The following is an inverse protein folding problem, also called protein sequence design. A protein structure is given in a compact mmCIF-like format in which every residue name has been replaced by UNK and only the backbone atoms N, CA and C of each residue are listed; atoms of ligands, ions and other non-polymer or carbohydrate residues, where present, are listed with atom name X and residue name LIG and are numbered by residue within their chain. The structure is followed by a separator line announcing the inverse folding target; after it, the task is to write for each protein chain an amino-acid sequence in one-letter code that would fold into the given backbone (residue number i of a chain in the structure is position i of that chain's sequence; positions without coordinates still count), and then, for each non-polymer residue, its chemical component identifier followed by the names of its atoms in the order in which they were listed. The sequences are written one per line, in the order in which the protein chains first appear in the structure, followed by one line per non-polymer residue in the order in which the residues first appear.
data_IF_058193487595
#
_entry.id   IF_058193487595
#
_cell.length_a   1.000
_cell.length_b   1.000
_cell.length_c   1.000
_cell.angle_alpha   90.00
_cell.angle_beta   90.00
_cell.angle_gamma   90.00
#
_symmetry.space_group_name_H-M   'P 1'
#
loop_
_entity.id
_entity.type
_entity.pdbx_description
1 polymer ?
#
# COMPACT_ATOMS: atom_id res chain seq x y z
N UNK A 1 -13.00 38.21 15.61
CA UNK A 1 -12.57 37.29 15.91
C UNK A 1 -13.27 36.03 15.39
N UNK A 2 -12.71 35.32 14.42
CA UNK A 2 -13.25 33.62 13.82
C UNK A 2 -12.77 33.05 14.34
N UNK A 3 -13.69 32.16 14.94
CA UNK A 3 -12.99 30.39 15.65
C UNK A 3 -12.49 29.58 14.30
N UNK A 4 -11.47 29.48 14.12
CA UNK A 4 -10.26 28.63 13.59
C UNK A 4 -11.41 27.22 13.57
N UNK A 5 -12.02 27.09 12.63
CA UNK A 5 -12.88 25.56 11.98
C UNK A 5 -10.87 24.25 11.73
N UNK A 6 -11.00 23.49 12.87
CA UNK A 6 -10.86 22.00 12.72
C UNK A 6 -11.84 21.36 11.82
N UNK A 7 -11.51 20.79 10.47
CA UNK A 7 -12.17 19.79 10.04
C UNK A 7 -10.91 19.52 9.01
N UNK A 8 -9.83 18.67 9.01
CA UNK A 8 -9.19 18.15 8.07
C UNK A 8 -8.62 16.69 8.22
N UNK A 9 -9.24 15.85 9.21
CA UNK A 9 -9.64 14.29 8.85
C UNK A 9 -10.48 13.71 8.53
N UNK A 10 -11.80 14.68 8.18
CA UNK A 10 -12.47 13.93 7.56
C UNK A 10 -12.95 13.56 5.70
N UNK A 11 -11.81 14.31 5.24
CA UNK A 11 -11.83 13.55 3.76
C UNK A 11 -10.72 12.36 3.10
N UNK A 12 -9.70 12.50 4.06
CA UNK A 12 -8.80 11.23 3.87
C UNK A 12 -9.94 10.00 3.90
N UNK A 13 -10.57 9.60 4.81
CA UNK A 13 -11.03 8.45 5.10
C UNK A 13 -11.68 7.41 4.48
N UNK A 14 -12.67 8.38 3.57
CA UNK A 14 -13.51 7.89 2.27
C UNK A 14 -13.17 7.20 1.12
N UNK A 15 -11.41 7.15 1.42
CA UNK A 15 -10.39 7.30 -0.21
C UNK A 15 -9.49 5.88 -0.08
N UNK A 16 -9.53 5.43 0.86
CA UNK A 16 -8.85 3.88 1.59
C UNK A 16 -9.36 2.66 2.04
N UNK A 17 -10.85 2.61 1.33
CA UNK A 17 -10.76 1.08 1.21
C UNK A 17 -10.03 0.75 -0.59
N UNK A 18 -9.15 -0.29 -0.42
CA UNK A 18 -8.89 -1.16 -1.63
C UNK A 18 -10.24 -1.98 -2.67
N UNK A 19 -10.17 -1.75 -3.56
CA UNK A 19 -11.98 -1.82 -4.35
C UNK A 19 -12.46 -3.13 -3.85
N UNK A 20 -13.44 -3.01 -3.36
CA UNK A 20 -14.02 -4.73 -3.23
C UNK A 20 -14.75 -5.08 -4.43
N UNK A 21 -14.70 -5.48 -5.79
CA UNK A 21 -14.84 -6.20 -6.83
C UNK A 21 -15.20 -7.43 -6.27
N UNK A 22 -16.08 -8.10 -6.87
CA UNK A 22 -16.72 -9.89 -6.55
C UNK A 22 -15.70 -10.55 -6.75
N UNK A 23 -15.38 -11.47 -6.11
CA UNK A 23 -14.63 -12.49 -6.23
C UNK A 23 -14.32 -12.72 -7.47
N UNK A 24 -12.97 -12.43 -7.97
CA UNK A 24 -12.42 -13.33 -9.01
C UNK A 24 -12.49 -14.86 -8.78
N UNK A 25 -12.94 -15.46 -9.35
CA UNK A 25 -12.81 -16.63 -8.83
C UNK A 25 -11.76 -17.27 -7.79
N UNK A 26 -11.94 -17.43 -6.90
CA UNK A 26 -11.41 -18.18 -5.30
C UNK A 26 -10.74 -19.54 -5.89
N UNK A 27 -9.36 -18.73 -6.18
CA UNK A 27 -7.83 -20.22 -6.36
C UNK A 27 -8.01 -21.06 -5.13
N UNK A 28 -8.78 -22.08 -5.11
CA UNK A 28 -8.40 -22.88 -3.89
C UNK A 28 -6.95 -23.34 -3.50
N UNK A 29 -6.47 -22.37 -2.49
CA UNK A 29 -5.25 -22.45 -2.44
C UNK A 29 -5.08 -20.97 -0.85
N UNK A 30 -3.91 -21.31 -0.18
CA UNK A 30 -3.65 -20.16 0.70
C UNK A 30 -3.47 -19.31 0.33
N UNK A 31 -4.05 -17.99 0.82
CA UNK A 31 -4.12 -16.74 0.93
C UNK A 31 -2.23 -16.13 1.30
N UNK A 32 -1.91 -15.67 0.15
CA UNK A 32 -0.41 -15.18 0.25
C UNK A 32 -0.66 -14.17 0.12
N UNK A 33 0.21 -13.05 0.38
CA UNK A 33 0.49 -11.34 0.39
C UNK A 33 1.70 -11.10 0.32
N UNK A 34 2.05 -10.44 0.25
CA UNK A 34 3.93 -9.81 -0.27
C UNK A 34 3.56 -8.20 0.03
N UNK A 35 4.03 -7.47 1.39
CA UNK A 35 4.63 -6.49 1.50
C UNK A 35 5.63 -5.59 1.37
N UNK A 36 5.81 -4.38 1.08
CA UNK A 36 6.71 -3.66 1.16
C UNK A 36 6.01 -2.29 0.95
N UNK A 37 7.01 -0.82 1.31
CA UNK A 37 6.74 0.18 1.61
C UNK A 37 7.74 0.63 0.53
N UNK A 38 7.02 1.94 -0.32
CA UNK A 38 8.23 3.14 -1.25
C UNK A 38 7.88 4.20 -0.58
N UNK A 39 9.08 5.07 -0.78
CA UNK A 39 8.28 6.76 -0.30
C UNK A 39 8.34 7.64 -1.75
N UNK A 40 7.79 9.05 -1.30
CA UNK A 40 7.71 9.87 -2.23
C UNK A 40 7.98 11.18 -1.59
N UNK A 41 7.68 12.38 -2.33
CA UNK A 41 7.59 14.03 -1.38
C UNK A 41 5.98 14.49 -1.96
N UNK A 42 5.38 15.16 -0.85
CA UNK A 42 3.95 15.82 -0.99
C UNK A 42 4.51 17.48 -0.56
N UNK A 43 4.33 18.54 -1.59
CA UNK A 43 4.66 19.95 -1.25
C UNK A 43 6.53 20.18 -1.22
N UNK A 44 7.48 19.52 -0.21
CA UNK A 44 8.33 19.30 0.39
C UNK A 44 9.45 18.52 0.33
N UNK A 45 10.57 18.49 1.00
CA UNK A 45 11.36 17.49 1.09
C UNK A 45 11.35 16.92 2.68
N UNK A 46 10.68 18.03 3.46
CA UNK A 46 10.53 17.61 4.65
C UNK A 46 8.83 16.48 5.26
N UNK A 47 8.10 16.73 4.38
CA UNK A 47 7.18 16.10 3.96
C UNK A 47 6.88 15.16 3.01
N UNK A 48 7.83 13.79 3.84
CA UNK A 48 7.77 12.18 3.39
C UNK A 48 6.98 11.87 3.54
N UNK A 49 5.90 10.97 2.49
CA UNK A 49 4.91 10.22 2.57
C UNK A 49 5.18 8.61 2.20
N UNK A 50 4.83 8.06 3.04
CA UNK A 50 5.51 6.48 2.86
C UNK A 50 3.99 5.92 2.44
N UNK A 51 3.79 4.47 1.28
CA UNK A 51 3.05 4.07 0.49
C UNK A 51 3.47 3.05 1.18
N UNK A 52 2.92 2.20 1.71
CA UNK A 52 2.52 1.15 2.29
C UNK A 52 1.45 0.04 1.62
N UNK A 53 2.29 -1.15 0.76
CA UNK A 53 1.45 -2.04 0.02
C UNK A 53 1.32 -3.09 0.19
N UNK A 54 0.43 -4.02 0.02
CA UNK A 54 0.29 -5.63 0.07
C UNK A 54 -0.42 -5.82 -1.41
N UNK A 55 0.26 -6.97 -2.10
CA UNK A 55 0.00 -7.45 -3.04
C UNK A 55 -0.18 -9.33 -2.54
N UNK A 56 -1.38 -9.53 -3.43
CA UNK A 56 -2.18 -10.97 -3.30
C UNK A 56 -0.94 -11.70 -4.72
N UNK A 57 0.16 -12.71 -4.37
CA UNK A 57 0.61 -13.36 -4.96
C UNK A 57 0.00 -14.42 -6.14
N UNK A 58 -1.76 -15.07 -5.67
CA UNK A 58 -2.07 -15.59 -6.71
C UNK A 58 -2.87 -14.87 -7.70
N UNK A 59 -3.20 -13.14 -7.67
CA UNK A 59 -4.20 -12.78 -8.41
C UNK A 59 -3.32 -12.06 -8.70
N UNK A 60 -1.83 -11.52 -8.39
CA UNK A 60 -1.64 -10.35 -8.91
C UNK A 60 -1.94 -8.91 -8.40
N UNK A 61 -3.15 -8.84 -7.31
CA UNK A 61 -3.86 -7.50 -6.99
C UNK A 61 -3.05 -7.60 -6.03
N UNK A 62 -2.87 -5.29 -5.97
CA UNK A 62 -3.04 -4.78 -4.55
C UNK A 62 -4.54 -4.76 -3.71
N UNK A 63 -3.94 -5.69 -2.97
CA UNK A 63 -4.87 -5.60 -2.00
C UNK A 63 -5.11 -5.15 -0.62
N UNK A 64 -4.31 -4.72 0.11
CA UNK A 64 -3.75 -3.34 0.91
C UNK A 64 -3.08 -1.93 0.24
N UNK A 65 -3.74 -1.09 0.70
CA UNK A 65 -2.90 0.35 0.63
C UNK A 65 -2.98 1.30 1.95
N UNK A 66 -1.86 1.96 2.01
CA UNK A 66 -2.24 3.39 2.89
C UNK A 66 -1.06 3.89 2.91
N UNK A 67 -0.83 5.28 2.82
CA UNK A 67 -0.53 6.36 2.81
C UNK A 67 -0.36 7.42 3.75
N UNK A 68 1.12 7.26 4.47
CA UNK A 68 1.57 8.21 5.70
C UNK A 68 3.07 8.03 6.08
N UNK A 69 2.74 7.77 7.03
CA UNK A 69 4.22 7.67 8.29
C UNK A 69 4.90 6.17 7.69
N UNK A 70 6.47 6.10 8.60
CA UNK A 70 6.73 4.90 8.95
C UNK A 70 7.10 4.40 10.30
N UNK A 71 5.70 4.38 10.24
CA UNK A 71 6.07 3.99 12.23
C UNK A 71 5.15 2.70 11.98
N UNK A 72 4.99 1.92 13.18
CA UNK A 72 4.23 0.63 13.54
C UNK A 72 2.69 1.32 12.89
N UNK A 73 2.17 2.52 13.43
CA UNK A 73 1.06 3.01 13.22
C UNK A 73 0.88 2.48 11.80
N UNK A 74 1.91 3.23 11.01
CA UNK A 74 1.70 2.71 9.74
C UNK A 74 1.44 1.30 8.80
N UNK A 75 1.99 0.74 9.70
CA UNK A 75 1.86 -0.89 9.49
C UNK A 75 0.53 -1.73 9.51
N UNK A 76 0.58 -0.49 11.43
CA UNK A 76 -1.35 -1.13 11.30
C UNK A 76 -2.61 -0.54 10.75
N UNK A 77 -1.98 0.59 9.79
CA UNK A 77 -3.05 1.02 8.72
C UNK A 77 -3.08 0.01 7.51
N UNK A 78 -1.63 -0.08 6.84
CA UNK A 78 -2.03 -1.26 6.14
C UNK A 78 -2.67 -2.35 6.57
N UNK A 79 -2.15 -2.93 7.68
CA UNK A 79 -3.12 -3.84 8.25
C UNK A 79 -4.79 -4.12 7.91
N UNK A 80 -5.43 -2.65 8.61
CA UNK A 80 -6.52 -2.32 8.37
C UNK A 80 -7.23 -2.02 7.30
N UNK A 81 -6.86 -1.83 6.20
CA UNK A 81 -6.44 -1.25 5.05
C UNK A 81 -7.49 -3.31 4.10
N UNK A 82 -7.00 -3.94 4.36
CA UNK A 82 -6.44 -5.25 3.86
C UNK A 82 -8.00 -5.71 4.19
N UNK A 83 -9.00 -6.00 3.46
CA UNK A 83 -10.21 -7.09 3.61
C UNK A 83 -10.29 -8.68 4.63
N UNK A 84 -11.36 -8.46 5.45
CA UNK A 84 -11.08 -8.90 6.42
C UNK A 84 -10.12 -10.83 6.39
N UNK A 85 -11.01 -11.14 5.40
CA UNK A 85 -10.40 -13.15 4.89
C UNK A 85 -8.80 -12.94 4.48
N UNK A 86 -8.03 -11.62 4.44
CA UNK A 86 -6.77 -11.38 4.15
C UNK A 86 -6.21 -11.58 5.87
N UNK A 87 -6.80 -10.88 6.56
CA UNK A 87 -6.38 -10.55 8.13
C UNK A 87 -7.07 -11.86 8.71
N UNK A 88 -7.65 -12.48 8.91
CA UNK A 88 -7.81 -13.73 9.04
C UNK A 88 -6.94 -15.01 9.08
N UNK A 89 -6.49 -15.09 7.60
CA UNK A 89 -5.97 -16.41 6.73
C UNK A 89 -4.88 -16.15 6.22
N UNK A 90 -4.27 -15.17 5.61
CA UNK A 90 -3.05 -14.90 5.23
C UNK A 90 -1.89 -14.85 5.32
N UNK A 91 -0.85 -15.58 4.82
CA UNK A 91 0.50 -15.51 5.07
C UNK A 91 0.95 -14.04 4.32
N UNK A 92 1.72 -13.70 5.43
CA UNK A 92 2.13 -12.67 4.70
C UNK A 92 3.85 -12.60 4.90
N UNK A 93 4.90 -12.28 3.28
CA UNK A 93 6.15 -11.77 3.10
C UNK A 93 6.15 -10.58 3.26
N UNK A 94 7.27 -10.23 4.15
CA UNK A 94 7.81 -8.74 3.82
C UNK A 94 9.34 -9.13 4.36
N UNK A 95 10.26 -7.63 3.91
CA UNK A 95 11.19 -7.51 4.50
C UNK A 95 11.29 -7.50 5.96
N UNK A 96 12.96 -7.32 6.55
CA UNK A 96 13.17 -7.54 8.00
C UNK A 96 12.51 -6.38 8.78
N UNK A 97 11.88 -5.42 8.22
CA UNK A 97 11.29 -4.02 9.24
C UNK A 97 10.45 -4.71 10.23
N UNK A 98 10.75 -4.04 11.35
CA UNK A 98 10.26 -4.48 12.89
C UNK A 98 9.01 -4.11 12.59
N UNK A 99 8.25 -3.09 12.25
CA UNK A 99 6.85 -3.00 12.53
C UNK A 99 6.07 -4.13 12.10
N UNK A 100 6.55 -4.22 10.57
CA UNK A 100 5.69 -5.98 10.23
C UNK A 100 5.81 -6.85 11.83
N UNK A 101 6.22 -7.16 12.25
CA UNK A 101 6.69 -8.36 13.82
C UNK A 101 5.30 -7.63 14.48
N UNK A 102 5.51 -6.34 15.00
CA UNK A 102 4.57 -5.77 16.23
C UNK A 102 2.94 -6.38 15.29
N UNK A 103 2.64 -5.66 14.23
CA UNK A 103 1.12 -5.62 13.65
C UNK A 103 0.70 -7.33 13.21
N UNK A 104 2.17 -7.79 12.37
CA UNK A 104 1.38 -8.87 11.61
C UNK A 104 1.42 -10.33 12.74
N UNK A 105 0.41 -11.20 12.59
CA UNK A 105 0.14 -12.34 13.44
C UNK A 105 1.64 -13.20 13.35
N UNK A 106 2.14 -13.67 14.51
CA UNK A 106 3.66 -14.17 14.71
C UNK A 106 4.00 -15.28 13.29
N UNK A 107 2.74 -16.21 13.45
CA UNK A 107 2.39 -17.13 12.89
C UNK A 107 2.76 -17.28 11.39
N UNK A 108 1.90 -16.50 11.19
CA UNK A 108 1.86 -16.43 9.92
C UNK A 108 2.56 -14.93 9.24
N UNK A 109 3.06 -14.16 9.80
CA UNK A 109 4.87 -13.26 9.13
C UNK A 109 5.85 -14.12 9.01
N UNK A 110 6.49 -13.62 7.87
CA UNK A 110 7.43 -14.97 7.59
C UNK A 110 8.65 -13.04 6.56
N UNK A 111 9.21 -12.87 7.58
CA UNK A 111 10.75 -12.03 7.27
C UNK A 111 11.98 -12.48 6.26
N UNK A 112 11.75 -12.52 5.10
CA UNK A 112 12.20 -12.93 4.24
C UNK A 112 13.50 -12.16 3.86
N UNK A 113 14.48 -12.47 3.55
CA UNK A 113 15.88 -11.34 2.56
C UNK A 113 15.20 -11.78 0.57
N UNK A 114 16.09 -10.64 0.33
CA UNK A 114 15.72 -10.46 -1.30
C UNK A 114 16.29 -11.40 -1.90
N UNK A 115 17.30 -12.42 -1.49
CA UNK A 115 17.39 -13.56 -2.22
C UNK A 115 16.65 -15.48 -1.90
N UNK A 116 15.47 -14.43 -1.41
CA UNK A 116 14.10 -16.09 -1.47
C UNK A 116 12.74 -15.84 -2.58
N UNK A 117 13.58 -14.64 -2.93
CA UNK A 117 12.26 -14.24 -4.79
C UNK A 117 10.97 -14.14 -3.94
N UNK A 118 10.86 -14.25 -2.58
CA UNK A 118 9.74 -14.34 -2.11
C UNK A 118 8.60 -12.48 -1.83
N UNK A 119 9.39 -11.70 -1.97
CA UNK A 119 8.92 -10.47 -2.15
C UNK A 119 9.05 -9.77 -3.96
N UNK A 120 9.37 -10.67 -4.94
CA UNK A 120 9.68 -10.19 -6.12
C UNK A 120 8.88 -9.46 -6.62
N UNK A 121 7.26 -10.14 -6.97
CA UNK A 121 6.18 -9.51 -7.16
C UNK A 121 6.14 -7.96 -6.83
N UNK A 122 5.89 -8.13 -5.27
CA UNK A 122 5.92 -6.61 -5.13
C UNK A 122 6.88 -5.77 -5.24
N UNK A 123 8.08 -6.21 -5.49
CA UNK A 123 9.65 -5.26 -5.87
C UNK A 123 9.13 -5.06 -6.98
N UNK A 124 8.68 -5.60 -8.04
CA UNK A 124 8.07 -5.47 -9.54
C UNK A 124 7.32 -4.51 -9.93
N UNK A 125 5.99 -4.45 -8.73
CA UNK A 125 4.95 -3.74 -9.08
C UNK A 125 5.43 -2.25 -8.73
N UNK A 126 6.49 -2.00 -7.68
CA UNK A 126 6.73 -0.26 -6.85
C UNK A 126 7.92 0.15 -8.10
N UNK A 127 8.47 -0.69 -8.99
CA UNK A 127 9.54 -0.22 -10.07
C UNK A 127 8.45 0.28 -10.94
N UNK A 128 6.88 -1.15 -10.95
CA UNK A 128 6.29 -0.39 -12.53
C UNK A 128 5.08 1.04 -11.98
N UNK A 129 4.89 1.01 -10.93
CA UNK A 129 4.31 2.47 -10.28
C UNK A 129 5.30 3.47 -10.21
N UNK A 130 6.81 3.26 -9.54
CA UNK A 130 7.56 4.64 -9.70
C UNK A 130 7.49 4.83 -11.43
N UNK A 131 8.00 4.35 -12.37
CA UNK A 131 8.15 4.42 -13.49
C UNK A 131 6.37 5.35 -14.37
N UNK A 132 5.66 5.06 -13.80
CA UNK A 132 3.72 5.18 -14.64
C UNK A 132 3.56 5.87 -13.92
N UNK A 133 3.98 6.53 -12.19
CA UNK A 133 3.42 7.65 -11.61
C UNK A 133 4.50 8.42 -11.54
N UNK A 134 5.01 9.74 -12.14
CA UNK A 134 5.78 10.66 -12.62
C UNK A 134 6.35 11.22 -11.35
N UNK A 135 4.83 11.81 -10.37
CA UNK A 135 4.79 11.91 -9.21
C UNK A 135 5.37 11.25 -7.90
N UNK A 136 5.77 10.05 -8.04
CA UNK A 136 6.44 9.49 -7.01
C UNK A 136 8.11 9.32 -7.69
N UNK A 137 8.10 9.88 -8.37
CA UNK A 137 10.10 10.25 -9.33
C UNK A 137 10.29 10.86 -8.43
N UNK A 138 11.88 11.47 -8.67
CA UNK A 138 12.88 11.72 -7.96
C UNK A 138 12.56 13.44 -8.22
N UNK A 139 12.30 14.05 -6.69
CA UNK A 139 12.95 15.50 -5.90
C UNK A 139 12.39 16.62 -7.09
N UNK A 140 12.84 16.91 -8.33
CA UNK A 140 12.62 17.95 -9.07
C UNK A 140 11.94 18.17 -10.66
N UNK A 141 11.59 17.09 -10.73
CA UNK A 141 10.68 17.11 -12.22
C UNK A 141 8.83 17.05 -12.01
N UNK A 142 8.44 16.73 -10.53
CA UNK A 142 7.35 16.18 -10.92
C UNK A 142 6.99 15.78 -9.10
N UNK A 143 6.15 16.40 -8.27
CA UNK A 143 5.57 15.78 -7.26
C UNK A 143 4.56 16.57 -6.54
N UNK A 144 3.56 16.18 -6.17
CA UNK A 144 1.86 16.09 -6.04
C UNK A 144 2.20 17.68 -4.43
N UNK A 145 1.69 19.12 -4.91
CA UNK A 145 1.64 20.16 -3.80
C UNK A 145 0.55 19.35 -2.84
N UNK A 146 -0.12 19.03 -2.98
CA UNK A 146 -1.46 18.60 -1.92
C UNK A 146 -1.75 16.89 -1.93
N UNK A 147 -1.36 16.49 -1.09
CA UNK A 147 -1.73 15.17 0.16
C UNK A 147 -2.98 14.29 -0.55
N UNK A 148 -3.97 15.30 -0.98
CA UNK A 148 -5.23 14.44 -1.67
C UNK A 148 -4.81 14.33 -3.14
N UNK A 149 -4.41 14.52 -3.77
CA UNK A 149 -4.02 14.72 -5.19
C UNK A 149 -3.02 13.53 -5.23
N UNK A 150 -2.25 13.46 -3.91
CA UNK A 150 -1.32 12.21 -4.38
C UNK A 150 -1.77 11.29 -3.71
N UNK A 151 -2.31 11.16 -2.89
CA UNK A 151 -3.81 9.71 -2.33
C UNK A 151 -4.15 9.37 -3.64
N UNK A 152 -4.99 10.74 -4.35
CA UNK A 152 -5.71 10.25 -5.21
C UNK A 152 -4.85 9.82 -6.68
N UNK A 153 -3.66 10.19 -6.77
CA UNK A 153 -2.80 9.37 -8.14
C UNK A 153 -2.98 7.93 -7.99
N UNK A 154 -2.22 7.46 -6.64
CA UNK A 154 -1.91 6.62 -5.99
C UNK A 154 -3.26 5.59 -6.05
N UNK A 155 -4.54 5.50 -5.75
CA UNK A 155 -5.50 5.06 -5.85
C UNK A 155 -5.92 4.82 -7.08
N UNK A 156 -5.69 5.87 -8.62
CA UNK A 156 -6.08 5.70 -9.52
C UNK A 156 -5.39 4.79 -10.45
N UNK A 157 -4.22 5.02 -10.06
CA UNK A 157 -2.79 3.81 -10.44
C UNK A 157 -3.21 2.42 -10.09
N UNK A 158 -3.38 2.18 -8.63
CA UNK A 158 -3.77 0.90 -8.02
C UNK A 158 -4.99 0.07 -8.49
N UNK A 159 -6.27 1.14 -9.32
CA UNK A 159 -7.38 0.36 -9.79
C UNK A 159 -7.16 -0.13 -10.72
N UNK A 160 -6.69 1.00 -11.67
CA UNK A 160 -6.33 0.91 -13.06
C UNK A 160 -5.35 -0.03 -13.06
N UNK A 161 -4.53 -0.86 -12.48
CA UNK A 161 -3.70 -1.50 -12.50
C UNK A 161 -4.57 -2.89 -12.04
N UNK A 162 -5.00 -3.02 -10.80
CA UNK A 162 -5.81 -4.29 -10.84
C UNK A 162 -6.52 -4.47 -12.14
N UNK A 163 -7.32 -3.38 -12.21
CA UNK A 163 -8.50 -3.85 -13.38
C UNK A 163 -7.60 -4.50 -14.73
N UNK A 164 -6.77 -3.91 -15.45
CA UNK A 164 -5.99 -4.09 -16.15
C UNK A 164 -5.09 -6.62 -15.74
N UNK A 165 -5.20 -6.24 -14.80
CA UNK A 165 -4.87 -7.86 -14.75
C UNK A 165 -5.98 -8.51 -14.92
N UNK A 166 -7.43 -8.17 -16.01
CA UNK A 166 -8.41 -9.18 -15.84
C UNK A 166 -8.86 -8.53 -17.61
N UNK A 167 -8.12 -7.96 -18.61
CA UNK A 167 -8.56 -7.58 -19.76
C UNK A 167 -7.28 -9.14 -20.37
#
# INVERSE_FOLDING_TARGET
MFPTAGCNSTLTTNMQQCPKRRTSRQKKGPLTIQCDEIWSFVNDKSNKQWIWLALDVATREIVGVYVGERSEHGAQQLWTSLPAVYRQCAVAYTDFWNAYGCVFPSKRHKAVGQETGKTSYIERFNYTMRQRVSRLVRKTLSFSKKIANHIGAIWMFVHHYNESLHD
#
